data_IF_317299758883
#
_entry.id   IF_317299758883
#
_cell.length_a   1.000
_cell.length_b   1.000
_cell.length_c   1.000
_cell.angle_alpha   90.00
_cell.angle_beta   90.00
_cell.angle_gamma   90.00
#
_symmetry.space_group_name_H-M   'P 1'
#
loop_
_entity.id
_entity.type
_entity.pdbx_description
1 polymer ?
#
# COMPACT_ATOMS: atom_id res chain seq x y z
N UNK A 1 -9.13 -6.14 10.21
CA UNK A 1 -8.61 -4.81 10.31
C UNK A 1 -8.06 -4.51 8.69
N UNK A 2 -7.63 -3.03 8.55
CA UNK A 2 -7.74 -2.21 7.81
C UNK A 2 -5.95 -1.79 7.66
N UNK A 3 -5.53 -2.11 6.76
CA UNK A 3 -3.52 -2.18 6.54
C UNK A 3 -3.81 -0.46 5.64
N UNK A 4 -3.33 0.76 6.30
CA UNK A 4 -2.89 1.99 5.27
C UNK A 4 -1.41 1.56 4.72
N UNK A 5 -0.75 1.32 3.51
CA UNK A 5 0.81 0.75 3.41
C UNK A 5 0.80 1.94 2.84
N UNK A 6 2.32 2.38 2.81
CA UNK A 6 2.73 3.89 2.40
C UNK A 6 3.49 3.34 1.14
N UNK A 7 3.41 3.93 -0.01
CA UNK A 7 4.43 3.17 -1.32
C UNK A 7 4.88 4.20 -1.76
N UNK A 8 4.88 5.73 -2.10
CA UNK A 8 5.59 6.67 -1.93
C UNK A 8 5.20 7.18 -3.49
N UNK A 9 4.86 6.90 -4.10
CA UNK A 9 4.59 7.06 -5.38
C UNK A 9 3.43 6.69 -6.36
N UNK A 10 2.56 7.65 -7.16
CA UNK A 10 1.19 7.18 -7.66
C UNK A 10 1.85 5.86 -8.60
N UNK A 11 2.89 5.28 -9.44
CA UNK A 11 3.05 4.62 -9.89
C UNK A 11 3.06 2.92 -8.50
N UNK A 12 3.98 2.99 -7.95
CA UNK A 12 3.91 2.05 -6.78
C UNK A 12 2.50 1.90 -6.53
N UNK A 13 1.70 2.94 -6.08
CA UNK A 13 0.62 2.59 -5.40
C UNK A 13 -0.46 1.80 -6.84
N UNK A 14 -0.48 2.47 -7.98
CA UNK A 14 -1.03 1.39 -9.12
C UNK A 14 -0.78 0.27 -9.21
N UNK A 15 0.91 0.06 -8.60
CA UNK A 15 1.35 -1.40 -9.29
C UNK A 15 1.00 -2.17 -7.64
N UNK A 16 1.23 -2.05 -6.90
CA UNK A 16 0.37 -2.74 -5.67
C UNK A 16 -1.50 -2.82 -5.61
N UNK A 17 -2.16 -1.95 -6.31
CA UNK A 17 -3.67 -2.26 -6.29
C UNK A 17 -3.77 -3.32 -7.46
N UNK A 18 -2.74 -3.60 -8.32
CA UNK A 18 -2.83 -4.38 -9.31
C UNK A 18 -2.59 -5.85 -8.55
N UNK A 19 -1.67 -5.82 -8.16
CA UNK A 19 -1.08 -7.30 -7.39
C UNK A 19 -1.94 -8.00 -6.12
N UNK A 20 -2.60 -6.85 -5.39
CA UNK A 20 -3.54 -6.96 -4.73
C UNK A 20 -4.51 -7.87 -5.17
N UNK A 21 -4.84 -7.39 -6.01
CA UNK A 21 -6.18 -7.58 -7.05
C UNK A 21 -6.13 -8.84 -7.62
N UNK A 22 -4.65 -9.19 -8.30
CA UNK A 22 -4.42 -10.46 -8.66
C UNK A 22 -4.87 -11.58 -7.63
N UNK A 23 -4.20 -11.04 -6.44
CA UNK A 23 -4.32 -11.88 -4.93
C UNK A 23 -5.69 -12.02 -4.09
N UNK A 24 -6.56 -11.54 -5.14
CA UNK A 24 -8.41 -11.71 -4.15
C UNK A 24 -8.58 -10.21 -3.31
N UNK A 25 -7.18 -9.55 -3.35
CA UNK A 25 -7.33 -8.02 -2.03
C UNK A 25 -8.05 -6.90 -3.21
N UNK A 26 -9.18 -6.61 -2.42
CA UNK A 26 -9.68 -5.22 -3.23
C UNK A 26 -8.54 -3.94 -2.52
N UNK A 27 -8.26 -3.04 -2.78
CA UNK A 27 -7.65 -1.79 -2.51
C UNK A 27 -7.97 -0.35 -2.69
N UNK A 28 -8.02 0.49 -2.41
CA UNK A 28 -8.41 1.53 -2.75
C UNK A 28 -6.89 2.30 -2.53
N UNK A 29 -6.46 3.25 -3.22
CA UNK A 29 -5.24 4.20 -3.59
C UNK A 29 -6.03 5.89 -3.07
N UNK A 30 -4.87 6.40 -2.32
CA UNK A 30 -4.67 7.38 -1.15
C UNK A 30 -4.04 8.43 -1.14
N UNK A 31 -4.15 9.73 -1.11
CA UNK A 31 -2.91 10.46 -1.38
C UNK A 31 -3.18 11.10 0.12
N UNK A 32 -1.55 10.76 1.00
CA UNK A 32 -1.32 11.30 2.08
C UNK A 32 -1.64 13.15 2.42
N UNK A 33 -1.91 13.84 3.63
CA UNK A 33 -1.71 14.49 3.33
C UNK A 33 -1.19 15.34 4.28
N UNK A 34 -0.17 16.01 4.34
CA UNK A 34 0.67 16.18 4.96
C UNK A 34 1.73 15.87 4.82
N UNK A 35 1.94 14.88 3.83
CA UNK A 35 3.35 13.80 3.52
C UNK A 35 4.88 14.21 4.04
N UNK A 36 5.16 13.52 5.09
CA UNK A 36 6.52 14.02 5.82
C UNK A 36 7.74 13.83 4.34
N UNK A 37 8.93 14.03 4.45
CA UNK A 37 9.85 13.99 3.36
C UNK A 37 10.27 12.57 3.34
N UNK A 38 10.17 11.64 3.94
CA UNK A 38 10.38 10.12 3.60
C UNK A 38 9.30 9.55 3.63
N UNK A 39 8.00 10.01 3.05
CA UNK A 39 7.29 9.74 2.67
C UNK A 39 6.68 9.21 1.08
N UNK A 40 8.12 10.40 0.43
CA UNK A 40 8.28 10.30 -0.76
C UNK A 40 6.95 11.49 -1.23
N UNK A 41 6.13 11.16 -2.54
CA UNK A 41 5.00 11.87 -3.17
C UNK A 41 3.63 11.58 -1.91
N UNK A 42 3.65 10.87 -1.41
CA UNK A 42 2.73 10.79 -0.46
C UNK A 42 1.22 10.10 -0.89
N UNK A 43 1.80 8.60 -1.34
CA UNK A 43 0.68 7.62 -1.76
C UNK A 43 0.67 6.41 -0.92
N UNK A 44 -0.74 5.87 -0.58
CA UNK A 44 -0.51 4.85 0.02
C UNK A 44 -1.42 3.93 -0.71
N UNK A 45 -2.01 2.81 -0.27
CA UNK A 45 -2.70 1.14 -0.75
C UNK A 45 -3.13 1.24 0.43
N UNK A 46 -4.94 1.04 0.26
CA UNK A 46 -5.84 1.30 2.06
C UNK A 46 -6.16 -0.19 1.53
N UNK A 47 -6.75 -1.47 2.24
CA UNK A 47 -6.82 -2.29 2.12
C UNK A 47 -7.35 -2.98 3.41
N UNK A 48 -8.59 -3.73 3.32
CA UNK A 48 -9.55 -4.37 4.27
C UNK A 48 -9.15 -5.73 4.11
N UNK A 49 -8.70 -6.42 5.39
CA UNK A 49 -8.00 -7.69 5.65
C UNK A 49 -8.49 -8.34 7.01
N UNK A 50 -7.98 -9.69 7.04
CA UNK A 50 -7.76 -10.39 8.64
C UNK A 50 -6.65 -10.59 8.36
N UNK A 51 -5.89 -10.38 7.98
CA UNK A 51 -4.02 -10.81 7.84
C UNK A 51 -3.28 -9.79 7.19
N UNK A 52 -1.94 -9.90 7.51
CA UNK A 52 -0.71 -9.12 7.18
C UNK A 52 -0.30 -9.62 5.52
N UNK A 53 -0.89 -10.70 5.19
CA UNK A 53 -0.43 -11.22 3.33
C UNK A 53 -0.33 -9.92 2.58
N UNK A 54 -1.34 -9.06 2.38
CA UNK A 54 -1.10 -7.93 1.64
C UNK A 54 0.38 -7.49 1.52
N UNK A 55 0.82 -7.36 3.24
CA UNK A 55 2.49 -6.68 2.70
C UNK A 55 3.11 -7.68 2.07
N UNK A 56 2.78 -8.95 2.55
CA UNK A 56 4.22 -10.00 2.05
C UNK A 56 3.71 -10.09 0.55
N UNK A 57 2.64 -10.17 -0.55
CA UNK A 57 2.86 -9.62 -1.48
C UNK A 57 3.24 -8.98 -2.69
N UNK A 58 2.86 -7.45 -1.75
CA UNK A 58 3.81 -6.33 -2.19
C UNK A 58 5.31 -6.19 -1.98
N UNK A 59 5.91 -7.38 -0.98
CA UNK A 59 7.21 -7.49 -0.40
C UNK A 59 7.64 -8.64 -1.59
N UNK A 60 6.96 -9.46 -2.10
CA UNK A 60 7.52 -10.03 -3.01
C UNK A 60 7.58 -10.13 -4.42
N UNK A 61 6.95 -8.85 -5.16
CA UNK A 61 6.64 -7.76 -6.25
C UNK A 61 7.56 -6.92 -6.69
N UNK A 62 8.97 -6.99 -5.32
CA UNK A 62 10.08 -5.76 -4.88
C UNK A 62 8.74 -4.59 -4.92
N UNK A 63 7.97 -3.91 -4.23
CA UNK A 63 7.52 -2.10 -4.76
C UNK A 63 7.75 -2.49 -3.28
N UNK A 64 8.18 -1.21 -3.08
CA UNK A 64 9.02 -0.43 -1.67
C UNK A 64 7.94 -0.14 -0.73
N UNK A 65 7.92 -0.61 0.27
CA UNK A 65 6.93 -0.40 1.39
C UNK A 65 7.52 1.15 2.53
N UNK A 66 6.99 2.16 2.67
CA UNK A 66 8.22 3.14 3.37
C UNK A 66 7.07 2.78 4.65
N UNK A 67 6.22 2.64 4.65
CA UNK A 67 5.72 2.51 6.36
C UNK A 67 4.05 1.98 6.36
N UNK A 68 3.14 1.17 7.07
CA UNK A 68 2.30 0.79 7.31
C UNK A 68 1.58 0.86 8.95
N UNK A 69 0.15 1.00 8.71
CA UNK A 69 -0.41 1.73 10.25
C UNK A 69 -1.49 0.24 9.80
N UNK A 70 -1.88 0.30 10.87
CA UNK A 70 -2.74 -0.72 11.00
C UNK A 70 -3.95 -0.43 11.98
N UNK A 71 -5.45 -0.71 12.14
CA UNK A 71 -6.42 -0.55 12.20
C UNK A 71 -7.66 -1.34 12.68
#
# INVERSE_FOLDING_TARGET
MTLYIKVGSITNAQRSQRSLRQNGYKSIIKKLENPSPQDGCGYMVVVNTYTEEPISILIKEAIQIRGVERE
#
